data_IF_902491107384
#
_entry.id   IF_902491107384
#
_cell.length_a   1.000
_cell.length_b   1.000
_cell.length_c   1.000
_cell.angle_alpha   90.00
_cell.angle_beta   90.00
_cell.angle_gamma   90.00
#
_symmetry.space_group_name_H-M   'P 1'
#
loop_
_entity.id
_entity.type
_entity.pdbx_description
1 polymer ?
#
# COMPACT_ATOMS: atom_id res chain seq x y z
N UNK A 1 -4.68 -18.97 -13.15
CA UNK A 1 -4.15 -18.17 -14.58
C UNK A 1 -4.98 -16.82 -15.18
N UNK A 2 -4.34 -15.99 -14.62
CA UNK A 2 -3.94 -14.82 -15.01
C UNK A 2 -3.56 -14.55 -16.59
N UNK A 3 -4.42 -14.29 -17.82
CA UNK A 3 -4.39 -14.12 -19.14
C UNK A 3 -3.35 -12.61 -19.29
N UNK A 4 -3.64 -11.88 -18.79
CA UNK A 4 -2.86 -10.35 -18.92
C UNK A 4 -3.01 -9.48 -17.61
N UNK A 5 -2.27 -8.64 -17.08
CA UNK A 5 -2.51 -7.54 -15.84
C UNK A 5 -2.01 -7.00 -15.96
N UNK A 6 -2.27 -5.30 -16.63
CA UNK A 6 -1.19 -4.07 -16.66
C UNK A 6 -1.39 -3.60 -15.20
N UNK A 7 -0.53 -2.87 -14.39
CA UNK A 7 -0.20 -2.27 -13.17
C UNK A 7 0.36 -1.18 -14.29
N UNK A 8 -0.39 0.34 -13.58
CA UNK A 8 0.16 1.45 -13.94
C UNK A 8 0.64 2.24 -13.09
N UNK A 9 1.56 2.99 -13.36
CA UNK A 9 2.65 3.75 -12.30
C UNK A 9 1.81 4.26 -11.52
N UNK A 10 2.11 4.76 -10.22
CA UNK A 10 1.38 5.56 -9.43
C UNK A 10 -0.33 5.40 -8.75
N UNK A 11 -0.70 4.08 -9.63
CA UNK A 11 -1.64 3.72 -8.66
C UNK A 11 -1.83 2.84 -7.52
N UNK A 12 -3.14 2.80 -7.03
CA UNK A 12 -2.83 2.28 -5.64
C UNK A 12 -3.81 0.69 -6.10
N UNK A 13 -3.48 -0.35 -6.10
CA UNK A 13 -4.30 -1.32 -6.37
C UNK A 13 -4.85 -2.28 -5.51
N UNK A 14 -6.39 -2.24 -5.14
CA UNK A 14 -6.29 -3.66 -3.99
C UNK A 14 -6.75 -4.98 -4.91
N UNK A 15 -6.08 -6.17 -4.60
CA UNK A 15 -6.42 -7.59 -4.11
C UNK A 15 -6.97 -7.86 -3.59
N UNK A 16 -8.61 -8.53 -3.87
CA UNK A 16 -9.39 -8.75 -2.78
C UNK A 16 -9.77 -10.64 -3.22
N UNK A 17 -10.14 -11.46 -2.24
CA UNK A 17 -10.74 -12.78 -2.52
C UNK A 17 -10.23 -13.41 -0.89
N UNK A 18 -11.14 -14.63 -1.10
CA UNK A 18 -11.11 -15.14 -0.22
C UNK A 18 -9.40 -16.05 0.75
N UNK A 19 -9.60 -16.47 0.86
CA UNK A 19 -8.28 -17.56 1.79
C UNK A 19 -8.07 -18.66 0.75
N UNK A 20 -7.03 -18.75 0.17
CA UNK A 20 -6.86 -19.58 -1.24
C UNK A 20 -6.96 -19.16 -2.33
N UNK A 21 -7.38 -18.09 -2.56
CA UNK A 21 -7.82 -17.48 -3.65
C UNK A 21 -6.33 -17.23 -4.64
N UNK A 22 -5.12 -16.92 -4.23
CA UNK A 22 -3.71 -17.06 -4.76
C UNK A 22 -3.13 -15.70 -4.63
N UNK A 23 -3.81 -14.37 -3.82
CA UNK A 23 -3.19 -13.10 -3.63
C UNK A 23 -1.83 -13.25 -3.16
N UNK A 24 -1.93 -14.12 -2.06
CA UNK A 24 -0.22 -13.83 -1.64
C UNK A 24 0.41 -14.41 -2.94
N UNK A 25 0.25 -15.50 -3.83
CA UNK A 25 0.59 -16.19 -4.52
C UNK A 25 1.26 -15.15 -5.73
N UNK A 26 0.08 -14.31 -5.89
CA UNK A 26 0.54 -13.48 -7.28
C UNK A 26 1.80 -12.44 -6.30
N UNK A 27 1.07 -11.54 -5.32
CA UNK A 27 2.08 -10.50 -5.00
C UNK A 27 3.95 -11.21 -4.43
N UNK A 28 3.90 -12.39 -4.11
CA UNK A 28 4.87 -13.45 -4.10
C UNK A 28 5.86 -13.00 -5.42
N UNK A 29 5.01 -13.50 -6.44
CA UNK A 29 5.25 -13.45 -8.52
C UNK A 29 5.92 -12.13 -8.26
N UNK A 30 5.13 -11.13 -8.27
CA UNK A 30 5.44 -9.86 -8.32
C UNK A 30 6.47 -9.73 -7.67
N UNK A 31 7.12 -9.67 -6.40
CA UNK A 31 7.99 -9.35 -5.71
C UNK A 31 9.17 -10.44 -5.95
N UNK A 32 9.44 -11.33 -7.01
CA UNK A 32 10.47 -12.10 -7.11
C UNK A 32 11.00 -13.39 -6.18
N UNK A 33 9.66 -13.12 -5.17
CA UNK A 33 9.90 -14.01 -4.17
C UNK A 33 9.87 -15.85 -4.74
N UNK A 34 9.10 -16.17 -5.68
CA UNK A 34 8.17 -17.11 -6.31
C UNK A 34 8.18 -17.03 -7.87
N UNK A 35 8.63 -18.35 -8.67
CA UNK A 35 8.61 -17.90 -10.23
C UNK A 35 7.11 -18.18 -10.46
N UNK A 36 7.06 -17.60 -11.24
CA UNK A 36 6.10 -17.82 -12.24
C UNK A 36 5.75 -19.52 -13.07
N UNK A 37 4.74 -20.11 -12.93
CA UNK A 37 4.68 -21.42 -13.31
C UNK A 37 4.52 -21.61 -14.91
N UNK A 38 3.78 -20.14 -15.47
CA UNK A 38 3.87 -19.79 -17.07
C UNK A 38 3.71 -18.70 -16.94
N UNK A 39 4.19 -18.26 -18.22
CA UNK A 39 4.28 -16.47 -18.44
C UNK A 39 5.08 -15.67 -18.60
N UNK A 40 5.21 -14.72 -18.09
CA UNK A 40 6.39 -13.58 -17.81
C UNK A 40 5.68 -12.15 -16.85
N UNK A 41 6.55 -12.02 -16.06
CA UNK A 41 6.48 -10.71 -15.28
C UNK A 41 7.58 -9.65 -16.32
N UNK A 42 6.64 -8.60 -16.26
CA UNK A 42 8.06 -7.76 -16.65
C UNK A 42 7.32 -6.38 -15.69
N UNK A 43 8.61 -5.83 -15.61
CA UNK A 43 8.85 -4.41 -14.72
C UNK A 43 9.51 -3.50 -16.39
N UNK A 44 8.58 -2.11 -16.07
CA UNK A 44 9.10 -1.04 -17.29
C UNK A 44 9.28 -1.84 -18.36
N UNK A 45 8.59 -2.50 -18.65
CA UNK A 45 8.58 -3.44 -19.98
C UNK A 45 9.92 -4.80 -20.32
N UNK A 46 10.16 -4.79 -19.27
CA UNK A 46 11.71 -5.85 -18.84
C UNK A 46 11.21 -6.93 -18.19
N UNK A 47 11.46 -8.08 -18.30
CA UNK A 47 11.53 -9.15 -17.49
C UNK A 47 12.42 -9.28 -16.32
N UNK A 48 12.50 -9.66 -14.76
CA UNK A 48 13.09 -9.88 -14.21
C UNK A 48 14.26 -10.44 -14.52
N UNK A 49 15.45 -9.45 -13.83
CA UNK A 49 16.78 -10.58 -14.01
C UNK A 49 17.08 -11.91 -13.13
N UNK A 50 17.65 -13.09 -13.68
CA UNK A 50 18.01 -13.84 -12.99
C UNK A 50 19.34 -14.37 -12.66
N UNK A 51 19.62 -14.36 -11.60
CA UNK A 51 21.41 -15.10 -11.39
C UNK A 51 21.54 -16.39 -12.12
N UNK A 52 23.28 -16.22 -12.16
CA UNK A 52 23.57 -17.67 -13.04
C UNK A 52 22.75 -18.86 -12.04
N UNK A 53 22.29 -18.86 -10.77
CA UNK A 53 21.31 -20.16 -10.29
C UNK A 53 20.49 -20.12 -10.99
N UNK A 54 19.49 -19.04 -12.21
CA UNK A 54 18.18 -19.17 -11.83
C UNK A 54 17.34 -18.85 -10.71
N UNK A 55 17.68 -17.65 -9.94
CA UNK A 55 17.02 -17.70 -8.73
C UNK A 55 16.94 -15.79 -9.27
N UNK A 56 15.50 -15.36 -9.19
CA UNK A 56 15.21 -13.88 -9.46
C UNK A 56 15.24 -13.55 -8.87
N UNK A 57 15.69 -12.12 -9.53
CA UNK A 57 15.99 -10.68 -8.68
C UNK A 57 15.42 -9.59 -9.22
N UNK A 58 14.43 -9.29 -8.51
CA UNK A 58 13.80 -8.30 -8.48
C UNK A 58 14.34 -7.05 -8.67
N UNK A 59 14.03 -5.43 -9.40
CA UNK A 59 14.35 -4.28 -9.09
C UNK A 59 14.19 -4.24 -7.49
N UNK A 60 15.66 -3.26 -7.04
CA UNK A 60 15.74 -3.15 -5.86
C UNK A 60 14.91 -1.58 -5.65
N UNK A 61 13.95 -1.10 -6.34
CA UNK A 61 12.99 -0.41 -5.89
C UNK A 61 11.46 -1.09 -5.74
N UNK A 62 11.07 -2.20 -5.56
CA UNK A 62 10.29 -3.33 -5.46
C UNK A 62 9.97 -3.63 -4.33
N UNK A 63 9.45 -3.14 -3.21
CA UNK A 63 9.30 -3.29 -1.73
C UNK A 63 8.22 -4.30 -1.51
N UNK A 64 8.59 -5.58 -0.82
CA UNK A 64 7.65 -6.63 -0.28
C UNK A 64 7.53 -6.35 0.75
N UNK A 65 6.17 -5.80 1.80
CA UNK A 65 6.18 -5.96 3.30
C UNK A 65 6.51 -7.43 4.12
N UNK A 66 6.48 -8.42 3.60
CA UNK A 66 6.36 -10.04 3.94
C UNK A 66 7.59 -10.71 3.88
N UNK A 67 8.70 -9.93 3.12
CA UNK A 67 10.05 -10.49 3.01
C UNK A 67 10.94 -11.22 3.91
N UNK A 68 10.26 -9.81 5.14
CA UNK A 68 10.87 -10.47 6.39
C UNK A 68 10.21 -11.58 6.88
N UNK A 69 9.08 -12.09 6.87
CA UNK A 69 8.78 -13.10 7.08
C UNK A 69 9.06 -13.93 6.37
N UNK A 70 9.36 -14.21 5.67
CA UNK A 70 9.87 -14.99 4.13
C UNK A 70 11.75 -15.42 4.71
N UNK A 71 12.19 -14.28 5.02
CA UNK A 71 13.71 -14.49 5.14
C UNK A 71 13.99 -13.49 6.38
N UNK A 72 13.70 -14.28 7.74
CA UNK A 72 13.66 -13.18 8.78
C UNK A 72 14.86 -13.64 9.34
N UNK A 73 16.10 -12.44 9.03
CA UNK A 73 16.96 -12.37 9.78
C UNK A 73 17.68 -12.67 11.15
N UNK A 74 18.57 -13.05 11.76
CA UNK A 74 18.93 -13.58 12.96
C UNK A 74 19.48 -12.59 13.80
N UNK A 75 18.96 -11.00 13.69
CA UNK A 75 19.59 -10.07 14.21
C UNK A 75 18.61 -9.45 15.15
N UNK A 76 18.88 -8.42 16.27
CA UNK A 76 17.98 -7.50 16.39
C UNK A 76 17.28 -6.67 15.47
N UNK A 77 16.12 -5.93 16.05
CA UNK A 77 15.12 -4.76 15.58
C UNK A 77 16.21 -3.80 14.92
N UNK A 78 16.76 -3.44 16.34
CA UNK A 78 17.52 -2.44 16.43
C UNK A 78 19.04 -2.43 15.31
N UNK A 79 19.39 -3.50 15.26
CA UNK A 79 20.81 -4.15 14.47
C UNK A 79 20.47 -4.09 13.31
N UNK A 80 19.35 -4.46 12.65
CA UNK A 80 18.60 -4.83 11.12
C UNK A 80 18.86 -3.38 10.88
N UNK A 81 17.88 -2.87 11.67
CA UNK A 81 17.63 -1.02 10.95
C UNK A 81 19.15 -0.07 10.79
N UNK A 82 19.94 -0.61 11.92
CA UNK A 82 21.36 0.39 12.01
C UNK A 82 21.91 -0.40 10.81
N UNK A 83 22.11 -1.61 10.38
CA UNK A 83 22.82 -1.69 9.25
C UNK A 83 21.80 -1.22 7.45
N UNK A 84 20.78 -1.59 7.41
CA UNK A 84 19.50 -1.40 6.48
C UNK A 84 20.15 0.76 6.39
N UNK A 85 19.56 1.13 7.14
CA UNK A 85 19.08 2.74 7.11
C UNK A 85 20.44 3.73 8.28
N UNK A 86 21.49 2.98 8.12
CA UNK A 86 22.81 3.73 9.14
C UNK A 86 22.61 4.51 9.80
N UNK A 87 22.98 6.26 9.49
CA UNK A 87 22.74 7.17 10.15
C UNK A 87 20.78 7.66 10.36
N UNK A 88 19.95 7.54 9.74
CA UNK A 88 18.52 7.18 10.26
C UNK A 88 17.93 6.51 11.10
N UNK A 89 19.13 5.47 11.95
CA UNK A 89 18.80 4.97 12.76
C UNK A 89 17.93 5.50 13.78
N UNK A 90 18.25 6.81 14.29
CA UNK A 90 17.33 7.12 15.62
C UNK A 90 16.42 8.20 15.66
N UNK A 91 16.56 8.26 14.46
CA UNK A 91 15.22 9.00 13.89
C UNK A 91 13.84 7.92 13.38
N UNK A 92 14.35 6.49 13.28
CA UNK A 92 13.20 5.34 12.91
C UNK A 92 13.03 4.88 14.30
N UNK A 93 14.41 5.12 15.17
CA UNK A 93 13.97 4.69 16.58
C UNK A 93 12.57 5.47 17.27
N UNK A 94 12.48 6.93 17.15
CA UNK A 94 12.30 7.93 17.52
C UNK A 94 10.78 7.75 17.64
N UNK A 95 10.61 7.99 16.07
CA UNK A 95 9.50 7.67 14.97
C UNK A 95 8.35 7.02 15.37
N UNK A 96 8.91 5.58 15.98
CA UNK A 96 7.98 4.03 15.86
C UNK A 96 8.38 3.44 17.09
N UNK A 97 9.57 3.87 17.70
CA UNK A 97 9.37 2.61 18.88
C UNK A 97 9.88 3.40 20.07
N UNK A 98 9.66 4.69 20.06
CA UNK A 98 9.68 5.80 21.41
C UNK A 98 8.79 4.70 22.09
N UNK A 99 7.38 5.33 21.93
CA UNK A 99 6.18 4.72 22.60
C UNK A 99 5.30 3.87 22.26
N UNK A 100 4.71 3.01 22.96
CA UNK A 100 3.23 2.33 22.59
C UNK A 100 3.72 1.03 22.55
N UNK A 101 3.21 0.08 22.15
CA UNK A 101 3.28 -1.16 22.15
C UNK A 101 4.17 -1.87 21.65
N UNK A 102 5.24 -1.39 20.27
CA UNK A 102 6.09 -2.12 19.70
C UNK A 102 7.28 -1.34 20.40
N UNK A 103 7.76 -0.38 21.60
CA UNK A 103 8.96 0.30 21.93
C UNK A 103 9.74 -0.90 22.76
N UNK A 104 8.94 -2.31 22.62
CA UNK A 104 9.71 -3.26 23.53
C UNK A 104 10.45 -4.35 22.46
N UNK A 105 10.38 -3.83 20.99
CA UNK A 105 10.66 -4.69 19.92
C UNK A 105 11.99 -3.92 19.55
N UNK A 106 12.54 -3.43 19.69
CA UNK A 106 13.70 -2.66 19.60
C UNK A 106 14.95 -3.03 19.64
N UNK A 107 14.55 -3.96 20.68
CA UNK A 107 15.89 -4.94 21.21
C UNK A 107 15.77 -6.07 21.21
N UNK A 108 14.33 -6.80 20.71
CA UNK A 108 14.20 -8.06 20.39
C UNK A 108 15.36 -8.91 19.17
N UNK A 109 15.14 -10.32 19.16
CA UNK A 109 15.61 -10.80 18.03
C UNK A 109 14.62 -11.05 16.81
N UNK A 110 14.51 -11.03 15.70
CA UNK A 110 13.54 -11.00 14.80
C UNK A 110 12.88 -12.16 14.81
N UNK A 111 13.84 -13.66 15.09
CA UNK A 111 13.18 -14.85 14.90
C UNK A 111 12.10 -14.87 16.23
N UNK A 112 11.90 -14.02 16.79
CA UNK A 112 11.65 -14.08 18.37
C UNK A 112 9.99 -12.80 18.22
N UNK A 113 9.76 -12.56 17.13
CA UNK A 113 8.52 -11.80 17.41
C UNK A 113 7.65 -12.30 16.34
N UNK A 114 6.21 -12.01 16.10
CA UNK A 114 5.21 -12.46 16.11
C UNK A 114 5.32 -12.15 14.30
N UNK A 115 4.28 -12.75 13.32
CA UNK A 115 4.24 -12.68 12.23
C UNK A 115 3.68 -11.56 12.10
N UNK A 116 2.38 -10.82 13.13
CA UNK A 116 2.14 -9.68 12.90
C UNK A 116 2.66 -8.35 12.96
N UNK A 117 3.94 -8.77 13.87
CA UNK A 117 4.82 -7.67 14.34
C UNK A 117 6.11 -7.72 13.19
N UNK A 118 6.14 -8.66 12.74
CA UNK A 118 7.16 -9.10 11.45
C UNK A 118 6.09 -7.96 10.57
N UNK A 119 4.98 -8.43 10.29
CA UNK A 119 4.47 -7.55 8.95
C UNK A 119 4.53 -5.87 9.30
N UNK A 120 3.76 -5.68 10.43
CA UNK A 120 4.29 -4.25 10.92
C UNK A 120 5.52 -3.71 10.88
N UNK A 121 6.64 -4.04 11.39
CA UNK A 121 7.92 -4.02 11.04
C UNK A 121 8.38 -3.68 9.68
N UNK A 122 7.69 -4.62 8.57
CA UNK A 122 7.97 -4.84 6.95
C UNK A 122 7.35 -2.86 6.30
N UNK A 123 6.23 -3.05 6.83
CA UNK A 123 5.46 -1.21 6.48
C UNK A 123 6.02 -0.17 7.29
N UNK A 124 6.98 -0.63 8.72
CA UNK A 124 7.67 1.18 8.45
C UNK A 124 8.92 0.91 7.62
N UNK A 125 9.42 -0.53 7.30
CA UNK A 125 10.67 -0.16 6.64
C UNK A 125 9.97 0.31 5.11
N UNK A 126 8.69 -0.09 4.26
CA UNK A 126 8.51 0.41 3.10
C UNK A 126 8.57 1.95 3.31
N UNK A 127 7.95 2.38 4.75
CA UNK A 127 7.84 3.67 4.56
C UNK A 127 8.89 4.38 4.75
N UNK A 128 10.28 4.10 5.03
CA UNK A 128 11.83 4.74 5.26
C UNK A 128 12.58 3.76 3.69
N UNK A 129 12.06 3.42 3.26
CA UNK A 129 12.89 2.91 1.79
C UNK A 129 12.33 3.96 0.58
N UNK A 130 11.09 4.77 0.47
CA UNK A 130 10.84 4.97 -0.36
C UNK A 130 10.73 4.45 -1.71
N UNK A 131 10.01 3.20 -1.70
CA UNK A 131 10.44 2.58 -3.43
C UNK A 131 8.75 3.41 -4.16
N UNK A 132 9.65 2.71 -5.80
CA UNK A 132 8.87 3.11 -6.37
C UNK A 132 7.42 2.00 -6.75
N UNK A 133 7.57 0.94 -5.87
CA UNK A 133 6.40 0.10 -6.51
C UNK A 133 6.86 -0.65 -5.02
N UNK A 134 5.44 -0.77 -3.52
CA UNK A 134 5.09 -1.33 -2.75
C UNK A 134 4.08 -2.78 -2.86
N UNK A 135 4.45 -3.45 -2.58
CA UNK A 135 3.78 -4.51 -2.47
C UNK A 135 2.99 -4.84 -0.95
N UNK A 136 2.09 -5.11 -0.47
CA UNK A 136 1.46 -5.36 0.94
C UNK A 136 0.92 -6.53 1.22
N UNK A 137 1.16 -7.69 1.25
CA UNK A 137 0.09 -8.67 2.07
C UNK A 137 -0.59 -8.58 3.03
N UNK A 138 -1.77 -9.45 2.94
CA UNK A 138 -2.52 -9.23 4.48
C UNK A 138 -2.98 -7.63 5.30
N UNK A 139 -3.26 -6.87 4.22
CA UNK A 139 -3.33 -5.24 4.57
C UNK A 139 -4.37 -5.38 5.34
N UNK A 140 -4.31 -4.74 6.90
CA UNK A 140 -5.61 -4.62 7.71
C UNK A 140 -5.63 -5.41 8.73
N UNK A 141 -5.06 -7.09 8.44
CA UNK A 141 -5.25 -8.50 9.33
C UNK A 141 -5.02 -8.05 10.78
N UNK A 142 -3.67 -7.45 10.80
CA UNK A 142 -3.04 -7.43 11.83
C UNK A 142 -2.71 -6.02 12.84
N UNK A 143 -4.23 -4.93 12.19
CA UNK A 143 -4.17 -3.68 12.79
C UNK A 143 -5.13 -3.84 13.41
N UNK A 144 -5.14 -3.04 14.62
CA UNK A 144 -6.25 -2.18 15.03
C UNK A 144 -6.81 -0.60 14.47
N UNK A 145 -7.82 -0.02 14.93
CA UNK A 145 -8.44 0.78 14.01
C UNK A 145 -7.93 2.15 13.94
N UNK A 146 -6.85 2.42 15.13
CA UNK A 146 -5.57 3.41 14.73
C UNK A 146 -4.11 3.11 13.86
N UNK A 147 -3.83 2.20 14.53
CA UNK A 147 -2.47 1.79 12.98
C UNK A 147 -3.19 1.69 11.65
N UNK A 148 -4.53 1.02 11.48
CA UNK A 148 -4.92 0.92 10.06
C UNK A 148 -5.11 2.13 9.55
N UNK A 149 -5.73 3.71 10.33
CA UNK A 149 -5.90 5.08 9.91
C UNK A 149 -3.97 6.11 9.34
N UNK A 150 -3.79 5.06 10.94
CA UNK A 150 -2.57 5.96 10.50
C UNK A 150 -1.34 5.14 9.46
N UNK A 151 -1.59 4.21 9.13
CA UNK A 151 -0.47 3.37 7.92
C UNK A 151 -1.40 3.76 6.57
N UNK A 152 -2.90 4.05 6.28
CA UNK A 152 -3.29 4.30 5.26
C UNK A 152 -3.31 5.71 4.91
N UNK A 153 -2.85 6.47 5.72
CA UNK A 153 -2.58 8.21 5.33
C UNK A 153 -1.23 8.24 5.02
N UNK A 154 -0.12 7.64 5.82
CA UNK A 154 1.27 7.42 5.04
C UNK A 154 1.13 6.87 3.64
N UNK A 155 0.55 5.68 3.45
CA UNK A 155 0.72 4.84 1.95
C UNK A 155 0.12 5.91 1.21
N UNK A 156 -0.83 6.72 1.41
CA UNK A 156 -1.58 7.39 0.45
C UNK A 156 -1.07 8.56 0.62
N UNK A 157 -0.03 8.98 1.16
CA UNK A 157 1.03 10.64 0.95
C UNK A 157 1.71 9.78 0.36
N UNK A 158 2.36 8.70 0.33
CA UNK A 158 3.73 8.28 -0.05
C UNK A 158 3.41 8.30 -1.71
N UNK A 159 1.51 7.50 -2.23
CA UNK A 159 1.56 7.23 -3.56
C UNK A 159 1.28 9.05 -4.02
N UNK A 160 0.56 9.73 -2.96
CA UNK A 160 0.25 11.16 -3.82
C UNK A 160 1.52 12.25 -4.28
N UNK A 161 2.35 11.81 -3.11
CA UNK A 161 3.70 12.82 -3.41
C UNK A 161 5.03 12.22 -3.98
N UNK A 162 4.89 10.89 -4.10
CA UNK A 162 6.25 10.41 -4.74
C UNK A 162 5.80 10.05 -5.87
N UNK A 163 4.29 9.64 -6.01
CA UNK A 163 3.73 8.45 -7.46
C UNK A 163 4.10 6.86 -7.06
N UNK A 164 4.48 6.93 -5.86
CA UNK A 164 4.83 5.16 -5.81
C UNK A 164 3.61 4.45 -6.02
N UNK A 165 3.44 3.56 -6.77
CA UNK A 165 2.60 2.56 -7.04
C UNK A 165 2.63 1.47 -6.06
N UNK A 166 1.28 1.07 -5.73
CA UNK A 166 0.91 0.26 -4.31
C UNK A 166 0.11 -0.65 -4.94
N UNK A 167 0.43 -1.80 -4.28
CA UNK A 167 -0.37 -2.98 -4.46
C UNK A 167 -0.80 -3.92 -3.46
N UNK A 168 -1.85 -4.19 -2.70
CA UNK A 168 -1.96 -4.66 -1.86
C UNK A 168 -2.87 -5.60 -1.70
N UNK A 169 -2.94 -6.71 -1.00
CA UNK A 169 -4.06 -8.13 -0.79
C UNK A 169 -4.92 -7.85 0.75
N UNK A 170 -6.23 -8.11 0.59
CA UNK A 170 -6.93 -7.87 1.57
C UNK A 170 -8.01 -9.27 1.21
N UNK A 171 -8.36 -9.75 2.42
CA UNK A 171 -9.20 -10.69 2.72
C UNK A 171 -10.96 -10.22 1.81
N UNK A 172 -10.67 -8.81 2.64
CA UNK A 172 -12.22 -8.02 1.93
C UNK A 172 -11.52 -7.02 1.60
N UNK A 173 -12.95 -6.56 0.54
CA UNK A 173 -12.54 -4.63 0.34
C UNK A 173 -13.05 -3.22 1.10
N UNK A 174 -13.50 -3.88 2.10
CA UNK A 174 -14.04 -3.10 3.53
C UNK A 174 -13.37 -2.29 3.91
N UNK A 175 -12.13 -2.15 3.57
CA UNK A 175 -10.85 -1.10 4.36
C UNK A 175 -10.16 -0.38 3.43
N UNK A 176 -10.04 -1.17 2.37
CA UNK A 176 -9.19 -0.83 0.64
C UNK A 176 -10.04 0.32 -0.31
N UNK A 177 -11.82 -0.16 -0.50
CA UNK A 177 -12.20 0.04 -1.25
C UNK A 177 -12.14 1.89 -1.10
N UNK A 178 -12.21 2.44 -0.03
CA UNK A 178 -11.98 3.53 -0.10
C UNK A 178 -11.19 4.69 -0.48
N UNK A 179 -9.89 4.12 -0.72
CA UNK A 179 -8.07 4.71 -1.11
C UNK A 179 -7.67 3.86 -2.40
N UNK A 180 -7.84 2.51 -2.17
CA UNK A 180 -7.62 1.90 -3.68
C UNK A 180 -8.23 2.75 -4.85
N UNK A 181 -7.73 2.58 -5.75
CA UNK A 181 -7.85 3.45 -7.18
C UNK A 181 -8.80 2.23 -7.79
N UNK A 182 -8.30 0.80 -7.63
CA UNK A 182 -8.15 0.02 -8.92
C UNK A 182 -8.50 -1.46 -8.25
N UNK A 183 -9.99 -2.14 -7.92
CA UNK A 183 -9.88 -3.33 -6.93
C UNK A 183 -9.85 -4.27 -8.23
N UNK A 184 -9.30 -5.48 -7.87
CA UNK A 184 -9.13 -6.61 -8.32
C UNK A 184 -9.23 -7.79 -7.76
N UNK A 185 -10.75 -8.70 -8.09
CA UNK A 185 -11.03 -9.67 -6.90
C UNK A 185 -11.02 -10.92 -7.08
N UNK A 186 -9.75 -12.02 -6.87
CA UNK A 186 -9.32 -13.35 -7.18
C UNK A 186 -10.04 -14.17 -6.72
N UNK A 187 -10.76 -15.16 -7.00
CA UNK A 187 -11.16 -16.78 -6.71
C UNK A 187 -10.39 -17.87 -7.75
N UNK A 188 -9.61 -18.92 -6.97
CA UNK A 188 -9.13 -19.81 -7.21
C UNK A 188 -7.41 -19.55 -8.06
N UNK A 189 -7.22 -18.51 -8.33
CA UNK A 189 -6.04 -17.94 -8.87
C UNK A 189 -6.64 -17.27 -10.19
N UNK A 190 -7.74 -16.63 -10.07
CA UNK A 190 -8.28 -16.25 -11.35
C UNK A 190 -8.85 -14.68 -11.24
N UNK A 191 -8.76 -13.37 -11.77
CA UNK A 191 -9.77 -12.59 -12.00
C UNK A 191 -11.09 -12.64 -12.13
N UNK A 192 -12.04 -12.70 -11.49
CA UNK A 192 -13.28 -12.86 -11.90
C UNK A 192 -14.18 -11.82 -12.08
N UNK A 193 -13.55 -10.68 -11.31
CA UNK A 193 -13.81 -8.94 -11.38
C UNK A 193 -12.48 -8.00 -11.27
N UNK A 194 -13.01 -7.24 -12.22
CA UNK A 194 -12.23 -5.88 -11.90
C UNK A 194 -13.17 -4.98 -11.83
N UNK A 195 -13.36 -4.11 -10.85
CA UNK A 195 -13.90 -2.72 -10.82
C UNK A 195 -13.01 -1.59 -9.85
N UNK A 196 -13.61 -0.32 -10.51
CA UNK A 196 -12.79 1.03 -9.73
C UNK A 196 -13.10 0.83 -8.51
N UNK A 197 -12.10 1.55 -7.71
CA UNK A 197 -12.32 2.19 -6.49
C UNK A 197 -12.80 3.09 -5.87
N UNK A 198 -13.60 3.40 -5.19
CA UNK A 198 -14.14 4.85 -4.47
C UNK A 198 -13.11 6.15 -4.55
N UNK A 199 -12.05 6.23 -5.21
CA UNK A 199 -11.22 7.50 -4.70
C UNK A 199 -11.85 8.71 -4.91
N UNK A 200 -12.56 9.59 -4.11
CA UNK A 200 -13.18 10.43 -3.49
C UNK A 200 -12.32 11.56 -4.52
N UNK A 201 -12.09 12.16 -5.85
CA UNK A 201 -11.83 12.83 -6.28
C UNK A 201 -12.17 13.79 -5.39
N UNK A 202 -11.24 14.66 -4.79
CA UNK A 202 -11.08 15.80 -3.58
C UNK A 202 -11.48 16.96 -4.86
N UNK A 203 -11.11 17.21 -6.03
CA UNK A 203 -12.11 18.14 -6.98
C UNK A 203 -13.14 17.98 -7.32
N UNK A 204 -14.51 17.37 -6.73
CA UNK A 204 -15.82 17.10 -7.27
C UNK A 204 -16.13 18.10 -5.94
N UNK A 205 -15.63 18.30 -4.78
CA UNK A 205 -16.43 19.22 -3.90
C UNK A 205 -16.11 20.73 -4.45
N UNK A 206 -14.87 21.03 -4.39
CA UNK A 206 -14.90 22.40 -5.33
C UNK A 206 -15.91 22.90 -6.21
N UNK A 207 -15.88 22.09 -7.22
CA UNK A 207 -17.01 22.36 -8.02
C UNK A 207 -18.76 22.46 -7.40
N UNK A 208 -18.79 21.36 -6.38
CA UNK A 208 -20.35 21.60 -5.65
C UNK A 208 -20.35 22.81 -5.02
N UNK A 209 -19.26 23.19 -3.67
CA UNK A 209 -19.33 24.39 -2.97
C UNK A 209 -19.16 25.73 -3.91
N UNK A 210 -18.64 26.05 -4.97
CA UNK A 210 -19.02 26.94 -5.98
C UNK A 210 -20.09 26.84 -6.58
N UNK A 211 -20.44 25.94 -7.45
CA UNK A 211 -22.14 26.31 -7.60
C UNK A 211 -23.45 26.59 -6.50
N UNK A 212 -22.78 25.93 -5.45
CA UNK A 212 -23.82 26.73 -4.12
C UNK A 212 -23.53 27.90 -3.87
N UNK A 213 -22.65 27.91 -3.91
CA UNK A 213 -21.90 30.10 -3.84
C UNK A 213 -22.77 30.41 -4.33
N UNK A 214 -22.90 30.37 -5.81
CA UNK A 214 -23.05 30.96 -6.64
C UNK A 214 -24.69 30.86 -6.97
N UNK A 215 -25.27 29.96 -6.30
CA UNK A 215 -26.75 29.85 -6.29
C UNK A 215 -27.17 31.02 -5.14
N UNK A 216 -26.66 31.18 -4.20
CA UNK A 216 -26.90 32.15 -3.13
C UNK A 216 -27.24 33.15 -3.41
N UNK A 217 -25.28 33.01 -3.66
CA UNK A 217 -25.57 34.64 -4.19
C UNK A 217 -26.74 35.45 -5.37
N UNK A 218 -26.98 34.46 -6.03
CA UNK A 218 -27.96 35.17 -7.20
C UNK A 218 -29.66 35.40 -6.28
N UNK A 219 -29.79 33.98 -5.32
CA UNK A 219 -30.84 34.45 -4.26
C UNK A 219 -30.90 35.57 -3.89
N UNK A 220 -29.56 35.98 -3.16
CA UNK A 220 -29.98 37.55 -2.54
C UNK A 220 -29.88 38.68 -3.25
N UNK A 221 -29.22 38.43 -4.45
CA UNK A 221 -29.81 39.43 -5.46
C UNK A 221 -31.07 39.63 -6.01
N UNK A 222 -31.46 38.51 -5.75
CA UNK A 222 -33.08 38.47 -6.04
C UNK A 222 -33.80 39.40 -5.29
N UNK A 223 -33.35 39.28 -4.00
CA UNK A 223 -34.20 39.25 -3.12
C UNK A 223 -34.13 41.38 -2.76
N UNK A 224 -33.07 41.76 -3.00
CA UNK A 224 -32.78 42.90 -2.88
C UNK A 224 -33.50 43.67 -3.94
N UNK A 225 -33.32 43.09 -5.18
CA UNK A 225 -34.40 43.83 -6.27
C UNK A 225 -36.08 43.93 -6.27
N UNK A 226 -36.55 42.82 -5.64
CA UNK A 226 -37.85 43.11 -5.12
C UNK A 226 -38.37 43.91 -4.37
N UNK A 227 -37.65 44.29 -2.90
CA UNK A 227 -37.41 45.38 -1.87
C UNK A 227 -37.10 46.66 -2.55
N UNK A 228 -36.67 47.11 -3.90
CA UNK A 228 -36.22 48.73 -3.91
C UNK A 228 -37.75 48.79 -5.30
N UNK A 229 -38.70 48.14 -5.52
CA UNK A 229 -39.73 48.13 -6.54
C UNK A 229 -41.01 48.00 -5.46
N UNK A 230 -41.10 48.48 -4.38
CA UNK A 230 -42.32 48.59 -3.40
C UNK A 230 -41.65 50.02 -2.97
#
# INVERSE_FOLDING_TARGET
NLKKLDIHPGTIYGIVGNVGSGKSTLLNILAGCEKESSGTVLYDDSPYETNWLGKIRPPDDVFYTKELSLKTPNSTVSSYIATKFGKKKNVIQNRYFEDGSFKNLWNRNMKDISSGELNWLGMILACEEDPRVLLIDDYGVYFNNKMERDFRAKITSMNRTLGTTIILSAPSDINIKHFASVLIYLDHGHIWKIRSGIARNSNSNQRNDKKNRNRNNNRSRNRKRSQRRQ
#
